data_IF_554902305639
#
_entry.id   IF_554902305639
#
_cell.length_a   1.000
_cell.length_b   1.000
_cell.length_c   1.000
_cell.angle_alpha   90.00
_cell.angle_beta   90.00
_cell.angle_gamma   90.00
#
_symmetry.space_group_name_H-M   'P 1'
#
loop_
_entity.id
_entity.type
_entity.pdbx_description
1 polymer ?
#
# COMPACT_ATOMS: atom_id res chain seq x y z
N UNK A 1 -4.21 -8.55 -3.36
CA UNK A 1 -4.60 -7.31 -2.60
C UNK A 1 -5.46 -7.61 -1.29
N UNK A 2 -5.81 -6.70 -0.37
CA UNK A 2 -6.06 -6.86 0.76
C UNK A 2 -7.50 -5.39 0.89
N UNK A 3 -8.44 -5.87 1.97
CA UNK A 3 -9.17 -4.51 1.51
C UNK A 3 -9.78 -4.33 2.99
N UNK A 4 -10.01 -3.18 3.77
CA UNK A 4 -10.19 -3.03 4.82
C UNK A 4 -11.91 -2.99 4.86
N UNK A 5 -12.23 -3.79 4.64
CA UNK A 5 -13.91 -4.41 4.66
C UNK A 5 -14.06 -4.78 5.84
N UNK A 6 -15.87 -4.90 6.69
CA UNK A 6 -16.46 -5.60 7.58
C UNK A 6 -16.22 -7.21 7.32
N UNK A 7 -15.22 -7.74 7.82
CA UNK A 7 -14.54 -8.79 8.02
C UNK A 7 -15.82 -9.69 8.88
N UNK A 8 -15.36 -11.62 8.63
CA UNK A 8 -16.25 -12.33 9.28
C UNK A 8 -16.22 -11.65 10.86
N UNK A 9 -17.67 -12.28 11.21
CA UNK A 9 -18.31 -12.46 12.41
C UNK A 9 -17.47 -12.19 13.68
N UNK A 10 -16.65 -12.96 13.60
CA UNK A 10 -15.59 -13.74 14.48
C UNK A 10 -14.33 -12.73 14.54
N UNK A 11 -14.32 -11.55 13.66
CA UNK A 11 -13.27 -10.94 13.60
C UNK A 11 -13.52 -9.37 14.06
N UNK A 12 -12.54 -8.64 14.62
CA UNK A 12 -12.26 -7.13 15.02
C UNK A 12 -12.98 -6.14 13.94
N UNK A 13 -13.93 -5.59 13.93
CA UNK A 13 -14.37 -4.59 12.53
C UNK A 13 -13.31 -3.66 12.10
N UNK A 14 -12.70 -3.10 13.60
CA UNK A 14 -11.62 -2.15 13.04
C UNK A 14 -10.58 -2.71 12.65
N UNK A 15 -9.76 -4.09 13.02
CA UNK A 15 -8.84 -4.48 12.75
C UNK A 15 -8.49 -5.97 11.81
N UNK A 16 -9.16 -5.76 10.80
CA UNK A 16 -9.33 -7.07 10.04
C UNK A 16 -9.16 -6.48 8.85
N UNK A 17 -9.27 -7.49 7.81
CA UNK A 17 -9.41 -7.75 6.19
C UNK A 17 -9.60 -8.63 5.45
N UNK A 18 -10.46 -8.56 4.56
CA UNK A 18 -10.44 -9.63 3.03
C UNK A 18 -9.00 -9.72 2.65
N UNK A 19 -8.46 -10.85 2.12
CA UNK A 19 -7.50 -11.43 1.14
C UNK A 19 -8.34 -11.39 -0.25
N UNK A 20 -7.53 -10.98 -1.12
CA UNK A 20 -8.33 -11.21 -2.56
C UNK A 20 -7.10 -11.78 -3.47
N UNK A 21 -7.32 -11.80 -4.34
CA UNK A 21 -6.77 -12.32 -5.68
C UNK A 21 -7.36 -12.00 -6.83
N UNK A 22 -6.70 -10.68 -7.44
CA UNK A 22 -7.89 -10.07 -7.81
C UNK A 22 -9.75 -9.45 -7.60
N UNK A 23 -10.45 -9.79 -8.22
CA UNK A 23 -11.67 -9.38 -7.18
C UNK A 23 -12.41 -10.24 -6.14
N UNK A 24 -11.38 -11.70 -6.32
CA UNK A 24 -12.11 -12.92 -6.04
C UNK A 24 -11.71 -13.26 -4.37
N UNK A 25 -12.64 -12.96 -3.25
CA UNK A 25 -11.78 -13.14 -1.93
C UNK A 25 -11.54 -14.32 -1.68
N UNK A 26 -10.14 -14.57 -1.01
CA UNK A 26 -9.42 -15.95 -1.10
C UNK A 26 -9.48 -16.42 0.48
N UNK A 27 -9.85 -15.79 1.61
CA UNK A 27 -9.49 -15.22 2.73
C UNK A 27 -9.46 -14.45 3.88
N UNK A 28 -9.71 -14.09 4.84
CA UNK A 28 -9.57 -13.45 5.88
C UNK A 28 -8.24 -12.78 6.64
N UNK A 29 -8.00 -12.34 7.30
CA UNK A 29 -6.86 -12.04 8.05
C UNK A 29 -7.16 -10.95 9.66
N UNK A 30 -6.99 -10.92 10.49
CA UNK A 30 -7.43 -9.97 11.20
C UNK A 30 -7.31 -10.54 12.81
N UNK A 31 -7.99 -9.23 14.01
CA UNK A 31 -7.39 -9.80 15.40
C UNK A 31 -9.16 -10.19 15.08
N UNK A 32 -8.85 -11.48 16.39
CA UNK A 32 -10.23 -11.83 16.60
C UNK A 32 -11.28 -11.13 17.86
N UNK A 33 -12.51 -10.98 17.77
CA UNK A 33 -13.13 -10.13 18.32
C UNK A 33 -13.45 -10.96 19.41
N UNK A 34 -12.98 -9.82 20.68
CA UNK A 34 -12.80 -9.48 22.39
C UNK A 34 -14.24 -10.84 22.67
N UNK A 35 -15.42 -10.35 22.13
CA UNK A 35 -16.38 -11.54 23.00
C UNK A 35 -15.84 -12.94 21.95
N UNK A 36 -15.39 -13.18 20.90
CA UNK A 36 -15.08 -14.53 20.89
C UNK A 36 -14.20 -15.18 21.84
N UNK A 37 -12.79 -14.55 21.77
CA UNK A 37 -11.77 -14.65 22.62
C UNK A 37 -12.55 -14.84 24.25
N UNK A 38 -13.49 -14.27 24.80
CA UNK A 38 -13.59 -14.39 25.97
C UNK A 38 -14.79 -15.85 26.11
N UNK A 39 -15.82 -15.68 25.25
CA UNK A 39 -16.31 -17.22 25.04
C UNK A 39 -15.68 -18.48 24.67
N UNK A 40 -13.59 -18.27 24.85
CA UNK A 40 -12.86 -19.07 24.31
C UNK A 40 -12.21 -19.44 25.33
N UNK A 41 -12.47 -18.37 26.60
CA UNK A 41 -11.04 -17.77 27.90
C UNK A 41 -9.86 -18.08 27.21
N UNK A 42 -9.75 -17.21 26.65
CA UNK A 42 -8.36 -16.74 25.99
C UNK A 42 -8.35 -15.25 26.06
N UNK A 43 -7.34 -15.08 27.30
CA UNK A 43 -7.10 -14.34 27.87
C UNK A 43 -6.62 -12.98 26.97
N UNK A 44 -5.66 -13.24 25.92
CA UNK A 44 -4.93 -12.70 25.31
C UNK A 44 -5.26 -12.24 23.90
N UNK A 45 -4.72 -11.14 23.18
CA UNK A 45 -5.09 -10.53 22.25
C UNK A 45 -4.37 -12.17 20.79
N UNK A 46 -5.62 -12.72 19.81
CA UNK A 46 -5.16 -13.18 18.75
C UNK A 46 -5.56 -13.22 17.75
N UNK A 47 -4.78 -13.36 16.89
CA UNK A 47 -4.80 -12.63 15.54
C UNK A 47 -4.97 -14.09 14.52
N UNK A 48 -5.89 -14.06 13.36
CA UNK A 48 -6.52 -15.04 13.30
C UNK A 48 -6.22 -14.67 11.26
N UNK A 49 -5.69 -15.84 10.54
CA UNK A 49 -5.74 -15.39 9.32
C UNK A 49 -6.42 -17.04 8.57
N UNK A 50 -7.18 -16.76 7.37
CA UNK A 50 -7.42 -18.18 6.94
C UNK A 50 -7.40 -18.08 4.87
N UNK A 51 -6.77 -18.87 4.11
CA UNK A 51 -6.65 -19.03 2.96
C UNK A 51 -7.41 -19.79 2.45
N UNK A 52 -8.19 -19.79 1.48
CA UNK A 52 -8.55 -21.02 0.47
C UNK A 52 -7.68 -21.47 -0.85
N UNK A 53 -7.02 -22.57 -0.25
CA UNK A 53 -5.55 -23.09 -1.17
C UNK A 53 -6.01 -23.35 -2.26
N UNK A 54 -7.68 -23.87 -3.13
CA UNK A 54 -8.00 -24.27 -3.72
C UNK A 54 -8.25 -23.12 -4.84
N UNK A 55 -8.31 -21.92 -4.43
CA UNK A 55 -8.77 -20.82 -5.30
C UNK A 55 -7.30 -20.26 -5.28
N UNK A 56 -6.17 -20.64 -4.45
CA UNK A 56 -5.02 -20.00 -4.36
C UNK A 56 -4.12 -20.99 -5.36
N UNK A 57 -4.57 -21.77 -5.52
CA UNK A 57 -3.55 -23.65 -6.47
C UNK A 57 -4.28 -23.13 -7.84
N UNK A 58 -5.42 -22.47 -8.08
CA UNK A 58 -5.96 -22.32 -9.36
C UNK A 58 -5.24 -21.03 -10.10
N UNK A 59 -4.50 -20.26 -9.42
CA UNK A 59 -3.97 -18.72 -9.27
C UNK A 59 -2.58 -18.90 -9.57
N UNK A 60 -1.70 -19.91 -8.81
CA UNK A 60 -0.47 -20.25 -9.20
C UNK A 60 -0.15 -20.52 -10.86
N UNK A 61 0.44 -19.46 -11.18
CA UNK A 61 1.18 -19.75 -12.84
C UNK A 61 2.76 -20.40 -12.56
N UNK A 62 3.03 -21.03 -12.81
CA UNK A 62 4.79 -21.45 -12.80
C UNK A 62 5.35 -20.73 -13.63
N UNK A 63 4.73 -19.80 -14.44
CA UNK A 63 5.97 -19.08 -15.56
C UNK A 63 6.51 -18.44 -14.53
N UNK A 64 8.17 -18.73 -14.64
CA UNK A 64 9.50 -17.95 -13.93
C UNK A 64 9.47 -16.72 -15.09
N UNK A 65 9.14 -15.62 -14.18
CA UNK A 65 9.60 -14.29 -15.00
C UNK A 65 11.12 -13.77 -14.61
N UNK A 66 11.61 -13.52 -15.80
CA UNK A 66 13.04 -13.31 -15.85
C UNK A 66 13.02 -11.86 -15.86
N UNK A 67 13.75 -10.91 -15.28
CA UNK A 67 13.92 -9.39 -14.95
C UNK A 67 15.29 -8.92 -14.96
N UNK A 68 15.73 -8.30 -16.23
CA UNK A 68 17.39 -8.19 -15.61
C UNK A 68 17.52 -7.41 -14.53
N UNK A 69 18.48 -7.71 -14.02
CA UNK A 69 19.08 -7.02 -12.55
C UNK A 69 19.46 -5.47 -13.16
N UNK A 70 19.45 -4.35 -13.09
CA UNK A 70 19.98 -3.02 -13.24
C UNK A 70 21.23 -2.71 -12.62
N UNK A 71 22.50 -2.75 -13.14
CA UNK A 71 23.71 -2.37 -12.79
C UNK A 71 23.86 -0.63 -12.21
N UNK A 72 22.62 -0.50 -12.83
CA UNK A 72 22.85 1.24 -11.79
C UNK A 72 21.97 1.54 -11.14
N UNK A 73 22.35 2.61 -9.82
CA UNK A 73 22.31 2.78 -8.74
C UNK A 73 20.71 2.86 -9.15
N UNK A 74 19.37 2.81 -8.40
CA UNK A 74 18.48 3.80 -7.78
C UNK A 74 18.74 5.06 -7.39
N UNK A 75 17.62 5.97 -7.67
CA UNK A 75 17.56 6.91 -6.92
C UNK A 75 16.41 6.97 -6.50
N UNK A 76 16.32 7.57 -4.95
CA UNK A 76 14.99 7.77 -4.05
C UNK A 76 14.65 8.98 -3.90
N UNK A 77 13.51 9.45 -3.97
CA UNK A 77 12.73 10.70 -3.28
C UNK A 77 11.53 10.19 -2.63
N UNK A 78 11.31 11.14 -1.05
CA UNK A 78 10.56 11.22 -0.26
C UNK A 78 9.03 12.07 -1.03
N UNK A 79 8.29 12.09 -0.73
CA UNK A 79 7.53 13.15 -0.41
C UNK A 79 5.86 12.64 0.50
N UNK A 80 5.73 13.52 1.56
CA UNK A 80 4.88 13.69 2.43
C UNK A 80 3.40 14.19 2.15
N UNK A 81 2.54 13.14 2.08
CA UNK A 81 1.00 13.79 1.43
C UNK A 81 -0.27 13.88 2.58
N UNK A 82 -0.67 14.80 3.03
CA UNK A 82 -1.50 14.75 3.84
C UNK A 82 -2.83 14.91 3.01
N UNK A 83 -3.67 14.18 3.62
CA UNK A 83 -4.85 13.18 3.25
C UNK A 83 -5.80 13.10 4.20
N UNK A 84 -6.39 12.88 3.68
CA UNK A 84 -8.25 12.28 4.78
C UNK A 84 -7.47 11.34 5.69
N UNK A 85 -8.26 10.96 6.88
CA UNK A 85 -7.89 10.08 7.64
C UNK A 85 -8.33 8.47 7.11
N UNK A 86 -9.46 8.63 6.38
CA UNK A 86 -10.33 7.91 5.57
C UNK A 86 -9.93 6.94 4.27
N UNK A 87 -8.56 7.79 3.85
CA UNK A 87 -7.67 7.83 2.56
C UNK A 87 -6.80 6.74 2.88
N UNK A 88 -7.33 4.84 2.45
CA UNK A 88 -6.49 3.95 2.12
C UNK A 88 -5.43 4.15 2.04
N UNK A 89 -4.31 3.99 2.54
CA UNK A 89 -3.07 3.96 1.83
C UNK A 89 -2.40 3.19 0.65
N UNK A 90 -3.24 1.97 0.36
CA UNK A 90 -3.03 1.14 -0.72
C UNK A 90 -3.80 1.69 -1.64
N UNK A 91 -4.55 2.41 -1.78
CA UNK A 91 -5.35 3.42 -2.66
C UNK A 91 -4.21 4.06 -3.30
N UNK A 92 -3.50 5.10 -2.64
CA UNK A 92 -2.47 5.96 -2.95
C UNK A 92 -1.29 5.36 -3.46
N UNK A 93 -1.18 4.35 -3.38
CA UNK A 93 0.10 3.14 -4.19
C UNK A 93 -0.63 3.25 -5.45
N UNK A 94 -1.69 2.98 -5.32
CA UNK A 94 -2.35 2.56 -6.44
C UNK A 94 -2.55 3.98 -7.84
N UNK A 95 -3.32 4.39 -6.96
CA UNK A 95 -3.10 6.02 -7.80
C UNK A 95 -1.34 6.04 -8.46
N UNK A 96 -0.37 6.17 -7.75
CA UNK A 96 0.75 6.64 -7.92
C UNK A 96 1.41 5.26 -9.48
N UNK A 97 1.00 4.43 -9.21
CA UNK A 97 1.38 3.31 -9.99
C UNK A 97 0.40 3.05 -11.30
N UNK A 98 -0.55 3.72 -11.12
CA UNK A 98 -1.78 3.64 -12.24
C UNK A 98 -1.15 4.88 -13.41
N UNK A 99 -0.23 5.50 -13.12
CA UNK A 99 0.61 6.40 -14.22
C UNK A 99 1.46 6.00 -14.89
N UNK A 100 1.54 4.60 -14.78
CA UNK A 100 2.38 3.81 -15.73
C UNK A 100 3.77 4.54 -16.05
N UNK A 101 4.68 5.04 -15.15
CA UNK A 101 6.24 5.68 -15.60
C UNK A 101 6.87 4.42 -15.48
N UNK A 102 7.56 4.48 -16.67
CA UNK A 102 8.32 3.18 -16.58
C UNK A 102 10.18 3.13 -15.74
N UNK A 103 10.24 4.24 -15.35
CA UNK A 103 11.97 4.58 -14.81
C UNK A 103 11.28 4.58 -13.39
N UNK A 104 9.55 4.47 -13.02
CA UNK A 104 9.43 4.13 -11.46
C UNK A 104 9.59 2.80 -11.31
N UNK A 105 10.77 2.28 -10.44
CA UNK A 105 11.50 0.96 -10.17
C UNK A 105 9.96 0.49 -9.13
N UNK A 106 9.89 1.69 -7.91
CA UNK A 106 9.00 0.91 -6.78
C UNK A 106 8.36 2.03 -6.41
N UNK A 107 7.02 2.52 -5.40
CA UNK A 107 6.85 3.37 -4.61
C UNK A 107 5.92 2.11 -3.45
N UNK A 108 6.46 2.89 -2.09
CA UNK A 108 6.39 1.93 -0.74
C UNK A 108 5.89 3.17 0.66
N UNK A 109 5.54 3.06 1.39
CA UNK A 109 5.11 4.01 2.10
C UNK A 109 6.20 3.85 3.19
N UNK A 110 6.61 5.16 3.53
CA UNK A 110 8.09 4.99 4.67
C UNK A 110 7.63 5.61 5.86
N UNK A 111 6.33 6.66 6.43
CA UNK A 111 5.63 6.78 7.27
C UNK A 111 4.51 7.44 7.32
N UNK A 112 3.59 7.20 8.51
CA UNK A 112 2.28 7.61 8.60
C UNK A 112 2.34 8.41 10.07
N UNK A 113 2.17 9.35 9.97
CA UNK A 113 2.03 10.70 11.06
C UNK A 113 0.22 10.88 10.90
N UNK A 114 -0.52 10.73 12.17
CA UNK A 114 -1.35 11.22 12.47
C UNK A 114 -1.28 11.79 13.89
N UNK A 115 -0.42 13.02 13.81
CA UNK A 115 -0.25 14.20 15.65
C UNK A 115 -0.49 15.23 15.58
N UNK A 116 0.25 16.18 16.07
CA UNK A 116 -0.27 17.40 16.37
C UNK A 116 0.37 18.17 14.95
N UNK A 117 -0.70 19.05 14.15
CA UNK A 117 0.05 19.86 13.49
C UNK A 117 -0.52 19.70 12.14
N UNK A 118 -1.72 19.10 12.05
CA UNK A 118 -2.01 18.42 10.77
C UNK A 118 -3.83 19.01 11.24
N UNK A 119 -4.36 19.04 10.19
CA UNK A 119 -5.95 19.33 10.65
C UNK A 119 -7.08 18.70 10.60
N UNK A 120 -7.66 18.98 11.68
CA UNK A 120 -8.21 17.54 12.45
C UNK A 120 -8.85 17.04 11.07
N UNK A 121 -9.44 15.64 10.88
CA UNK A 121 -9.59 14.64 9.92
C UNK A 121 -8.61 14.20 8.74
N UNK A 122 -6.99 14.59 9.06
CA UNK A 122 -6.35 14.28 8.20
C UNK A 122 -5.43 13.24 8.70
N UNK A 123 -4.38 12.85 7.89
CA UNK A 123 -2.91 11.80 8.09
C UNK A 123 -2.27 12.60 7.08
N UNK A 124 -0.76 12.45 7.15
CA UNK A 124 0.13 12.67 6.60
C UNK A 124 0.65 11.19 6.50
N UNK A 125 0.56 11.23 4.99
CA UNK A 125 1.18 9.50 4.22
C UNK A 125 2.62 10.01 3.33
N UNK A 126 3.53 9.79 3.91
CA UNK A 126 5.21 9.58 3.27
C UNK A 126 5.09 8.11 2.29
N UNK A 127 5.46 8.89 1.12
CA UNK A 127 6.09 7.94 0.15
C UNK A 127 7.33 7.56 -0.12
N UNK A 128 7.93 7.39 -0.42
CA UNK A 128 9.22 6.57 -0.97
C UNK A 128 9.07 6.23 -2.35
N UNK A 129 9.45 6.87 -3.62
CA UNK A 129 9.64 6.55 -4.68
C UNK A 129 11.19 6.32 -5.01
N UNK A 130 11.29 4.91 -5.55
CA UNK A 130 12.75 4.42 -6.38
C UNK A 130 13.03 4.62 -7.61
N UNK A 131 13.55 5.40 -8.69
CA UNK A 131 13.64 5.56 -9.51
C UNK A 131 15.14 4.74 -10.25
N UNK A 132 14.98 3.93 -11.46
CA UNK A 132 16.40 3.64 -12.01
C UNK A 132 15.78 3.08 -13.40
N UNK A 133 17.07 3.18 -14.43
CA UNK A 133 17.11 3.03 -15.70
C UNK A 133 17.59 1.70 -15.61
N UNK A 134 17.46 0.95 -16.76
CA UNK A 134 18.39 -0.73 -16.79
C UNK A 134 19.83 -0.29 -17.09
N UNK A 135 19.59 0.45 -18.57
CA UNK A 135 20.94 1.22 -19.38
C UNK A 135 21.67 2.03 -19.04
N UNK A 136 21.27 3.10 -17.96
CA UNK A 136 21.84 3.98 -18.06
C UNK A 136 21.97 4.64 -16.09
N UNK A 137 22.77 5.26 -15.71
CA UNK A 137 22.33 6.05 -14.15
C UNK A 137 21.55 7.29 -14.75
N UNK A 138 20.62 7.53 -14.28
CA UNK A 138 19.45 8.59 -14.45
C UNK A 138 20.04 9.90 -13.96
N UNK A 139 19.50 11.34 -14.65
CA UNK A 139 20.13 12.58 -14.04
C UNK A 139 19.44 13.27 -13.15
N UNK A 140 19.48 13.85 -12.20
CA UNK A 140 18.49 14.36 -11.33
C UNK A 140 17.55 15.37 -12.39
N UNK A 141 17.90 15.84 -12.99
CA UNK A 141 17.26 16.49 -14.05
C UNK A 141 16.04 15.89 -15.09
N UNK A 142 16.16 14.66 -14.93
CA UNK A 142 15.27 13.40 -15.62
C UNK A 142 14.59 13.32 -14.34
N UNK A 143 15.16 13.08 -13.21
CA UNK A 143 14.64 12.24 -12.31
C UNK A 143 13.12 13.33 -11.58
N UNK A 144 13.74 14.73 -11.39
CA UNK A 144 12.73 15.33 -10.91
C UNK A 144 11.23 16.17 -11.70
N UNK A 145 11.55 16.12 -13.16
CA UNK A 145 10.47 16.08 -14.07
C UNK A 145 9.90 15.17 -13.97
N UNK A 146 10.12 14.24 -13.94
CA UNK A 146 9.11 12.99 -13.92
C UNK A 146 8.71 12.82 -11.93
N UNK A 147 9.75 13.16 -11.29
CA UNK A 147 8.75 13.13 -10.05
C UNK A 147 7.79 14.00 -9.41
N UNK A 148 7.99 15.18 -10.37
CA UNK A 148 6.98 16.42 -10.08
C UNK A 148 5.38 16.26 -10.94
N UNK A 149 6.07 15.18 -12.37
CA UNK A 149 4.85 15.16 -12.75
C UNK A 149 4.15 13.96 -11.94
N UNK A 150 4.46 12.83 -11.89
CA UNK A 150 3.89 12.31 -10.99
C UNK A 150 3.07 12.76 -9.24
N UNK A 151 3.70 13.57 -8.71
CA UNK A 151 3.24 14.32 -7.62
C UNK A 151 2.69 15.06 -7.91
N UNK A 152 2.39 16.09 -8.60
CA UNK A 152 1.13 16.67 -9.51
C UNK A 152 -0.30 16.07 -9.77
N UNK A 153 -0.03 14.82 -10.37
CA UNK A 153 -0.84 14.19 -10.50
C UNK A 153 -1.36 13.50 -9.45
N UNK A 154 -0.91 12.95 -8.56
CA UNK A 154 -1.26 12.29 -7.44
C UNK A 154 -2.45 13.51 -6.54
N UNK A 155 -1.23 14.39 -6.65
CA UNK A 155 -2.24 15.63 -5.49
C UNK A 155 -3.56 16.14 -6.40
N UNK A 156 -3.64 15.87 -8.20
CA UNK A 156 -4.58 16.73 -8.59
C UNK A 156 -6.02 15.34 -8.79
N UNK A 157 -5.59 14.18 -8.26
CA UNK A 157 -6.13 13.04 -8.51
C UNK A 157 -6.69 12.46 -7.00
N UNK A 158 -6.27 12.94 -6.19
CA UNK A 158 -6.54 12.72 -4.34
C UNK A 158 -6.98 13.97 -3.76
N UNK A 159 -6.54 15.14 -4.33
CA UNK A 159 -6.71 16.36 -3.56
C UNK A 159 -6.08 16.56 -2.20
N UNK A 160 -4.83 15.06 -2.24
CA UNK A 160 -3.62 15.63 -0.96
C UNK A 160 -2.76 17.04 -1.13
N UNK A 161 -2.62 17.35 -0.26
CA UNK A 161 -1.99 18.31 0.44
C UNK A 161 -0.06 17.69 0.26
N UNK A 162 0.42 18.87 -0.27
CA UNK A 162 2.29 18.39 -0.07
C UNK A 162 2.73 18.60 1.40
N UNK A 163 3.11 17.88 1.91
CA UNK A 163 3.71 18.51 3.45
C UNK A 163 5.28 18.85 3.11
N UNK A 164 5.49 20.46 3.28
CA UNK A 164 6.68 20.94 3.43
C UNK A 164 7.33 20.54 4.74
#
# INVERSE_FOLDING_TARGET
>A
SYRAELSEPFLHPGQSCGLYFQEKKMGSLGQVHPEVLQKMDVKSTAYLFEIDLDILQKQINGSIRYREVSKFPAVQRDVAFVVSRSMEAQKMLEIVLSQHEDLLENVGIFDIYAGKGLEEGTKSLGLRFSYRALDRTLTDAEINAIHDKIVHNTVRLTGAKIRA
#
